data_IF_999065500907
#
_entry.id   IF_999065500907
#
_cell.length_a   1.000
_cell.length_b   1.000
_cell.length_c   1.000
_cell.angle_alpha   90.00
_cell.angle_beta   90.00
_cell.angle_gamma   90.00
#
_symmetry.space_group_name_H-M   'P 1'
#
loop_
_entity.id
_entity.type
_entity.pdbx_description
1 polymer ?
#
# COMPACT_ATOMS: atom_id res chain seq x y z
N UNK A 1 -16.05 -9.75 4.14
CA UNK A 1 -14.66 -10.28 3.61
C UNK A 1 -13.74 -9.09 2.91
N UNK A 2 -12.82 -8.62 3.26
CA UNK A 2 -12.43 -7.55 2.60
C UNK A 2 -10.83 -7.86 1.92
N UNK A 3 -10.79 -7.45 0.36
CA UNK A 3 -9.74 -8.23 -0.24
C UNK A 3 -8.27 -7.25 0.28
N UNK A 4 -7.38 -8.20 0.73
CA UNK A 4 -6.25 -7.58 1.13
C UNK A 4 -5.30 -7.36 -0.04
N UNK A 5 -4.81 -6.17 -0.03
CA UNK A 5 -4.41 -5.75 -1.38
C UNK A 5 -2.62 -5.27 -1.09
N UNK A 6 -1.69 -5.60 -1.29
CA UNK A 6 -0.18 -4.88 -1.71
C UNK A 6 -0.13 -3.57 -2.40
N UNK A 7 1.18 -2.81 -2.02
CA UNK A 7 0.86 -2.09 -3.10
C UNK A 7 2.89 -2.22 -3.55
N UNK A 8 3.12 -2.27 -4.81
CA UNK A 8 4.58 -2.26 -5.12
C UNK A 8 5.22 -1.22 -6.05
N UNK A 9 6.03 -0.02 -5.56
CA UNK A 9 6.52 0.55 -6.26
C UNK A 9 6.20 1.78 -4.99
N UNK A 10 6.81 2.08 -4.07
CA UNK A 10 6.50 3.44 -3.38
C UNK A 10 7.05 4.22 -3.45
N UNK A 11 7.18 4.76 -4.47
CA UNK A 11 7.92 6.40 -5.07
C UNK A 11 6.40 7.26 -4.92
N UNK A 12 6.91 8.47 -5.90
CA UNK A 12 5.81 9.32 -5.95
C UNK A 12 4.35 8.95 -6.15
N UNK A 13 4.10 7.76 -7.36
CA UNK A 13 3.02 7.61 -7.66
C UNK A 13 2.22 6.59 -6.71
N UNK A 14 3.13 5.72 -5.71
CA UNK A 14 2.59 4.38 -5.10
C UNK A 14 1.96 5.89 -4.03
N UNK A 15 2.93 7.21 -3.51
CA UNK A 15 2.12 8.05 -1.86
C UNK A 15 0.74 8.36 -3.03
N UNK A 16 0.26 8.81 -4.27
CA UNK A 16 -0.91 9.45 -4.48
C UNK A 16 -1.62 8.17 -4.56
N UNK A 17 -1.40 7.03 -4.82
CA UNK A 17 -2.52 5.77 -4.53
C UNK A 17 -2.73 5.61 -3.27
N UNK A 18 -2.18 5.96 -2.37
CA UNK A 18 -2.21 5.68 -0.83
C UNK A 18 -3.16 7.22 -0.46
N UNK A 19 -2.86 8.28 -0.91
CA UNK A 19 -3.81 9.35 -1.16
C UNK A 19 -5.49 9.02 -1.58
N UNK A 20 -5.42 8.30 -2.91
CA UNK A 20 -5.90 8.01 -3.15
C UNK A 20 -7.62 7.19 -2.61
N UNK A 21 -6.81 6.02 -1.86
CA UNK A 21 -7.68 5.27 -0.80
C UNK A 21 -7.99 5.98 0.74
N UNK A 22 -7.42 7.39 0.63
CA UNK A 22 -7.81 7.88 1.44
C UNK A 22 -9.12 8.74 0.89
N UNK A 23 -9.07 9.10 -0.23
CA UNK A 23 -10.59 9.67 -0.61
C UNK A 23 -11.58 8.44 -0.40
N UNK A 24 -11.49 7.45 -1.14
CA UNK A 24 -12.11 6.19 -1.67
C UNK A 24 -12.98 6.05 0.58
N UNK A 25 -12.01 5.79 0.99
CA UNK A 25 -12.59 5.57 2.47
C UNK A 25 -13.33 6.62 3.20
N UNK A 26 -13.11 8.07 2.82
CA UNK A 26 -13.76 9.03 3.20
C UNK A 26 -15.11 8.41 2.62
N UNK A 27 -15.29 8.57 1.12
CA UNK A 27 -16.44 8.29 0.64
C UNK A 27 -17.07 6.88 0.69
N UNK A 28 -16.54 6.13 1.79
CA UNK A 28 -17.26 4.63 1.79
C UNK A 28 -17.11 3.97 1.15
N UNK A 29 -16.18 3.89 0.10
CA UNK A 29 -16.20 2.95 -1.43
C UNK A 29 -14.87 2.32 -1.30
N UNK A 30 -13.94 2.33 -0.53
CA UNK A 30 -12.94 1.42 -0.16
C UNK A 30 -13.00 0.02 0.34
N UNK A 31 -13.23 -1.25 -0.83
CA UNK A 31 -13.32 -2.18 -0.64
C UNK A 31 -12.43 -3.27 -0.61
N UNK A 32 -11.14 -2.84 0.02
CA UNK A 32 -9.75 -3.29 0.25
C UNK A 32 -9.08 -2.75 1.50
N UNK A 33 -8.07 -4.03 1.52
CA UNK A 33 -7.31 -3.51 2.72
C UNK A 33 -6.20 -3.44 2.13
N UNK A 34 -4.86 -2.48 2.40
CA UNK A 34 -3.49 -2.32 2.16
C UNK A 34 -2.91 -3.20 3.34
N UNK A 35 -2.40 -3.78 3.02
CA UNK A 35 -1.68 -4.80 4.25
C UNK A 35 -0.28 -5.08 3.80
N UNK A 36 0.16 -4.70 2.54
CA UNK A 36 1.92 -4.43 2.52
C UNK A 36 2.00 -3.60 1.97
N UNK A 37 3.21 -3.29 2.08
CA UNK A 37 3.86 -2.08 1.11
C UNK A 37 5.39 -3.08 0.49
N UNK A 38 5.44 -2.86 -0.85
CA UNK A 38 6.79 -3.67 -1.32
C UNK A 38 7.54 -2.21 -2.19
N UNK A 39 8.51 -1.51 -2.06
CA UNK A 39 9.79 -0.98 -3.08
C UNK A 39 11.45 -1.58 -2.33
N UNK A 40 11.48 -1.56 -3.90
CA UNK A 40 13.78 -2.06 -3.81
C UNK A 40 14.58 -0.62 -2.92
N UNK A 41 13.85 0.19 -2.47
CA UNK A 41 14.02 1.13 -1.81
C UNK A 41 13.61 1.21 -0.60
N UNK A 42 13.98 0.64 0.47
CA UNK A 42 13.33 0.51 1.79
C UNK A 42 13.05 2.03 2.45
N UNK A 43 13.74 3.37 2.64
CA UNK A 43 12.97 4.51 3.05
C UNK A 43 11.72 4.69 2.20
N UNK A 44 11.64 3.92 0.32
CA UNK A 44 10.37 4.51 0.14
C UNK A 44 9.48 3.66 0.55
N UNK A 45 9.25 2.47 0.60
CA UNK A 45 8.56 1.63 1.11
C UNK A 45 7.80 1.88 2.62
N UNK A 46 9.02 2.42 3.59
CA UNK A 46 8.53 2.84 4.94
C UNK A 46 7.74 4.04 5.30
N UNK A 47 8.18 4.51 3.86
CA UNK A 47 7.67 6.53 4.29
C UNK A 47 6.29 6.19 3.82
N UNK A 48 5.88 5.03 2.84
CA UNK A 48 4.89 4.21 2.21
C UNK A 48 3.57 3.95 3.21
N UNK A 49 4.84 2.82 4.33
CA UNK A 49 3.93 2.71 4.88
C UNK A 49 3.50 3.45 6.60
N UNK A 50 4.65 4.76 6.70
CA UNK A 50 4.13 5.74 7.66
C UNK A 50 2.64 6.55 7.04
N UNK A 51 2.89 6.91 5.87
CA UNK A 51 1.55 7.99 5.00
C UNK A 51 0.36 6.71 5.05
N UNK A 52 0.11 5.42 4.94
CA UNK A 52 -0.64 4.60 4.80
C UNK A 52 -0.94 4.71 6.14
N UNK A 53 -0.24 4.44 7.15
CA UNK A 53 -1.12 4.28 8.86
C UNK A 53 -1.29 5.78 8.84
N UNK A 54 -0.80 7.08 8.61
CA UNK A 54 -1.55 8.51 9.07
C UNK A 54 -2.97 8.10 8.09
N UNK A 55 -3.09 8.11 7.23
CA UNK A 55 -4.37 7.77 6.43
C UNK A 55 -5.26 7.22 6.28
N UNK A 56 -4.71 5.75 6.11
CA UNK A 56 -5.74 4.44 6.56
C UNK A 56 -5.88 4.02 8.01
N UNK A 57 -4.88 4.73 8.69
CA UNK A 57 -5.30 3.96 10.06
C UNK A 57 -4.70 2.81 10.27
N UNK A 58 -3.86 2.52 9.42
CA UNK A 58 -3.33 1.08 9.59
C UNK A 58 -2.02 0.95 8.69
N UNK A 59 -0.71 0.48 9.34
CA UNK A 59 0.18 0.44 9.09
C UNK A 59 0.47 -1.08 8.22
N UNK A 60 0.74 -1.34 6.77
CA UNK A 60 1.06 -2.09 6.24
C UNK A 60 2.25 -2.82 6.29
N UNK A 61 2.50 -3.98 6.55
CA UNK A 61 4.17 -4.56 6.30
C UNK A 61 4.97 -4.13 5.61
N UNK A 62 6.07 -3.48 5.79
CA UNK A 62 7.09 -3.10 4.59
C UNK A 62 8.31 -4.55 4.28
N UNK A 63 8.22 -4.53 2.66
CA UNK A 63 9.10 -5.31 2.00
C UNK A 63 9.67 -4.90 0.73
N UNK A 64 11.17 -5.02 0.87
CA UNK A 64 12.05 -4.83 0.10
C UNK A 64 11.98 -5.86 -1.19
N UNK A 65 11.40 -7.02 -1.10
CA UNK A 65 11.30 -8.14 -2.32
C UNK A 65 9.82 -8.72 -2.34
N UNK A 66 8.93 -8.83 -3.78
CA UNK A 66 8.15 -9.50 -3.78
C UNK A 66 7.80 -10.45 -3.36
N UNK A 67 9.27 -11.45 -3.45
CA UNK A 67 8.71 -12.85 -3.07
C UNK A 67 8.54 -13.00 -1.40
N UNK A 68 8.56 -11.70 -0.89
CA UNK A 68 8.58 -11.85 0.74
C UNK A 68 6.80 -11.55 0.90
N UNK A 69 6.10 -11.24 0.49
CA UNK A 69 5.42 -10.85 0.22
C UNK A 69 3.80 -12.17 0.48
N UNK A 70 3.46 -11.81 1.91
CA UNK A 70 2.54 -13.44 1.83
C UNK A 70 0.98 -12.89 2.18
N UNK A 71 -0.01 -14.13 2.31
CA UNK A 71 -1.00 -13.59 2.71
C UNK A 71 -1.74 -11.94 2.46
N UNK A 72 -1.44 -12.35 0.42
CA UNK A 72 -2.35 -10.66 -0.28
C UNK A 72 -2.99 -11.08 -1.21
N UNK A 73 -4.39 -11.02 -1.53
CA UNK A 73 -5.41 -11.44 -2.76
C UNK A 73 -4.80 -10.92 -3.41
N UNK A 74 -4.26 -9.51 -4.25
CA UNK A 74 -3.95 -9.23 -4.72
C UNK A 74 -2.81 -7.84 -4.98
N UNK A 75 -2.18 -7.44 -5.98
CA UNK A 75 -1.14 -6.71 -5.73
C UNK A 75 -1.39 -5.20 -6.72
N UNK A 76 -1.38 -4.34 -6.74
CA UNK A 76 -1.23 -3.04 -7.52
C UNK A 76 0.50 -2.50 -7.50
N UNK A 77 0.77 -3.10 -8.94
CA UNK A 77 2.10 -2.82 -9.30
C UNK A 77 1.92 -1.41 -10.04
N UNK A 78 3.25 -0.49 -9.71
CA UNK A 78 3.30 0.65 -10.44
C UNK A 78 4.47 0.42 -11.48
N UNK A 79 4.45 0.06 -12.56
CA UNK A 79 5.12 0.10 -13.61
C UNK A 79 5.63 1.69 -13.79
N UNK A 80 6.81 1.94 -13.55
CA UNK A 80 7.59 3.95 -14.16
C UNK A 80 7.13 3.95 -15.33
#
# INVERSE_FOLDING_TARGET
>A
MSVRVALCGCGGMGQRHIKGMQKLRAAGRLSFELVAVCDLFNESAERAADLAADLLGRRPAVHTDLRTLRDVDAVIRKSV
#
